data_IF_587035802302
#
_entry.id   IF_587035802302
#
_cell.length_a   1.000
_cell.length_b   1.000
_cell.length_c   1.000
_cell.angle_alpha   90.00
_cell.angle_beta   90.00
_cell.angle_gamma   90.00
#
_symmetry.space_group_name_H-M   'P 1'
#
loop_
_entity.id
_entity.type
_entity.pdbx_description
1 polymer ?
#
# COMPACT_ATOMS: atom_id res chain seq x y z
N UNK A 1 10.34 7.94 -8.38
CA UNK A 1 9.16 7.99 -7.36
C UNK A 1 8.55 8.33 -6.29
N UNK A 2 7.40 9.32 -5.91
CA UNK A 2 6.92 10.07 -4.73
C UNK A 2 6.44 8.35 -4.03
N UNK A 3 7.46 8.71 -2.79
CA UNK A 3 7.27 7.56 -1.64
C UNK A 3 6.09 7.55 -0.63
N UNK A 4 5.83 8.94 -0.99
CA UNK A 4 4.57 9.52 -0.16
C UNK A 4 3.47 9.22 -0.63
N UNK A 5 3.25 9.36 -1.88
CA UNK A 5 1.56 8.84 -2.81
C UNK A 5 1.72 7.32 -3.18
N UNK A 6 2.97 6.45 -2.59
CA UNK A 6 3.26 5.20 -2.92
C UNK A 6 2.12 4.12 -2.43
N UNK A 7 1.59 4.44 -1.16
CA UNK A 7 0.97 3.47 -0.84
C UNK A 7 -0.27 3.12 -1.32
N UNK A 8 -1.13 4.27 -1.98
CA UNK A 8 -2.30 4.22 -2.27
C UNK A 8 -2.29 4.14 -4.11
N UNK A 9 -1.26 3.68 -4.37
CA UNK A 9 -1.07 2.67 -5.26
C UNK A 9 -0.97 1.15 -5.03
N UNK A 10 -1.05 0.62 -4.15
CA UNK A 10 -1.00 -0.66 -3.58
C UNK A 10 -2.92 -1.68 -3.56
N UNK A 11 -3.07 -2.25 -4.06
CA UNK A 11 -4.49 -2.64 -4.22
C UNK A 11 -4.45 -3.31 -2.56
N UNK A 12 -5.47 -3.08 -1.86
CA UNK A 12 -6.14 -3.98 -0.93
C UNK A 12 -6.71 -5.34 -1.40
N UNK A 13 -6.10 -6.24 -0.48
CA UNK A 13 -6.68 -7.83 -1.12
C UNK A 13 -8.38 -7.20 -0.33
N UNK A 14 -8.62 -8.05 -1.07
CA UNK A 14 -10.65 -7.52 -1.43
C UNK A 14 -10.96 -8.31 -0.36
N UNK A 15 -10.57 -9.61 0.12
CA UNK A 15 -10.96 -9.81 2.04
C UNK A 15 -10.47 -9.17 2.90
N UNK A 16 -9.65 -8.29 3.09
CA UNK A 16 -9.31 -7.29 3.50
C UNK A 16 -9.64 -6.01 3.76
N UNK A 17 -10.02 -5.66 2.41
CA UNK A 17 -11.16 -4.33 1.97
C UNK A 17 -12.31 -3.47 3.09
N UNK A 18 -12.70 -4.83 3.74
CA UNK A 18 -13.77 -4.44 4.30
C UNK A 18 -13.90 -3.95 5.80
N UNK A 19 -12.42 -4.94 6.30
CA UNK A 19 -12.02 -4.32 7.28
C UNK A 19 -11.42 -3.21 7.88
N UNK A 20 -11.20 -2.68 6.50
CA UNK A 20 -10.73 -0.83 6.46
C UNK A 20 -12.40 -0.15 6.40
N UNK A 21 -13.47 -0.37 6.95
CA UNK A 21 -14.37 0.25 6.80
C UNK A 21 -14.50 1.64 7.81
N UNK A 22 -14.79 2.79 7.02
CA UNK A 22 -15.12 3.92 7.95
C UNK A 22 -16.57 4.38 8.21
N UNK A 23 -16.94 5.07 8.36
CA UNK A 23 -18.33 5.89 8.85
C UNK A 23 -17.98 6.94 7.74
N UNK A 24 -18.71 7.74 6.82
CA UNK A 24 -18.90 9.26 6.39
C UNK A 24 -20.08 9.29 6.88
N UNK A 25 -20.72 10.80 6.52
CA UNK A 25 -21.48 11.16 7.23
C UNK A 25 -23.40 10.61 6.51
N UNK A 26 -22.75 10.31 5.34
CA UNK A 26 -24.04 9.11 4.64
C UNK A 26 -24.12 7.97 4.64
N UNK A 27 -23.11 7.23 4.59
CA UNK A 27 -22.58 6.07 3.80
C UNK A 27 -21.19 5.68 4.36
N UNK A 28 -21.21 3.93 4.50
CA UNK A 28 -19.95 2.96 4.88
C UNK A 28 -19.25 3.05 3.86
N UNK A 29 -17.97 3.36 3.80
CA UNK A 29 -17.12 3.14 2.87
C UNK A 29 -15.82 2.63 3.36
N UNK A 30 -14.95 1.64 2.41
CA UNK A 30 -14.03 1.08 2.53
C UNK A 30 -12.47 1.17 1.35
N UNK A 31 -11.71 1.27 1.65
CA UNK A 31 -10.32 1.19 0.97
C UNK A 31 -10.31 0.14 0.08
N UNK A 32 -10.28 0.63 -1.17
CA UNK A 32 -9.86 -0.67 -2.33
C UNK A 32 -8.25 -0.21 -2.19
N UNK A 33 -7.54 0.43 -2.01
CA UNK A 33 -5.98 0.35 -1.83
C UNK A 33 -5.78 0.58 -0.36
N UNK A 34 -4.60 0.30 -0.02
CA UNK A 34 -4.12 0.53 0.95
C UNK A 34 -3.65 1.24 1.51
N UNK A 35 -4.93 1.97 2.74
CA UNK A 35 -4.68 3.53 3.26
C UNK A 35 -3.54 3.64 4.22
N UNK A 36 -3.28 4.93 4.37
CA UNK A 36 -2.37 5.15 5.46
C UNK A 36 -2.61 4.83 7.02
N UNK A 37 -1.98 4.39 7.85
CA UNK A 37 -2.28 3.89 9.22
C UNK A 37 -2.38 2.18 9.61
N UNK A 38 -2.00 1.55 8.78
CA UNK A 38 -2.08 -0.09 8.77
C UNK A 38 -1.03 -0.11 9.14
N UNK A 39 -0.68 -0.83 10.21
CA UNK A 39 0.67 -1.68 10.67
C UNK A 39 1.12 -2.19 9.67
N UNK A 40 0.77 -3.04 8.29
CA UNK A 40 1.53 -3.39 7.57
C UNK A 40 2.02 -2.65 6.77
N UNK A 41 1.49 -1.82 6.15
CA UNK A 41 1.44 -0.64 5.12
C UNK A 41 3.05 -0.96 4.77
N UNK A 42 4.05 -0.53 5.77
CA UNK A 42 5.11 0.01 5.33
C UNK A 42 5.59 -1.51 4.87
N UNK A 43 5.83 -2.59 5.31
CA UNK A 43 6.23 -3.81 5.41
C UNK A 43 5.76 -4.78 3.73
N UNK A 44 4.57 -3.92 3.64
CA UNK A 44 3.84 -4.44 2.16
C UNK A 44 4.61 -3.65 1.23
N UNK A 45 4.69 -2.10 1.51
CA UNK A 45 5.23 -1.54 0.24
C UNK A 45 6.88 -1.55 0.24
N UNK A 46 7.76 -1.91 1.45
CA UNK A 46 9.09 -2.44 1.37
C UNK A 46 9.40 -3.70 0.37
N UNK A 47 8.63 -4.67 0.40
CA UNK A 47 8.26 -5.86 0.00
C UNK A 47 8.00 -5.64 -1.97
N UNK A 48 7.33 -4.90 -2.18
CA UNK A 48 6.90 -4.55 -3.58
C UNK A 48 7.86 -3.92 -3.94
N UNK A 49 8.85 -2.84 -3.05
CA UNK A 49 9.59 -2.08 -3.86
C UNK A 49 10.97 -2.88 -3.76
N UNK A 50 11.11 -3.82 -3.17
CA UNK A 50 12.29 -5.65 -3.60
C UNK A 50 11.81 -5.68 -4.54
N UNK A 51 11.10 -6.41 -4.89
CA UNK A 51 10.76 -6.67 -6.22
C UNK A 51 10.86 -6.28 -7.71
N UNK A 52 10.10 -4.53 -7.19
CA UNK A 52 10.27 -4.12 -8.49
C UNK A 52 12.21 -3.67 -8.82
N UNK A 53 12.92 -3.39 -7.96
CA UNK A 53 14.39 -2.97 -7.82
C UNK A 53 15.18 -4.52 -7.70
N UNK A 54 14.36 -5.97 -7.81
CA UNK A 54 15.11 -6.90 -7.84
C UNK A 54 16.57 -6.86 -8.26
N UNK A 55 15.97 -6.69 -9.97
CA UNK A 55 17.37 -6.49 -10.99
C UNK A 55 18.31 -5.54 -10.71
N UNK A 56 17.93 -4.23 -10.14
CA UNK A 56 18.74 -3.45 -9.77
C UNK A 56 19.40 -3.05 -8.36
N UNK A 57 19.00 -3.72 -7.62
CA UNK A 57 19.87 -3.82 -6.11
C UNK A 57 21.16 -4.27 -6.65
N UNK A 58 22.21 -3.77 -6.12
CA UNK A 58 23.65 -3.91 -6.27
C UNK A 58 24.17 -3.63 -8.18
N UNK A 59 23.30 -2.85 -8.97
CA UNK A 59 23.99 -2.80 -10.24
C UNK A 59 23.81 -1.19 -10.38
N UNK A 60 22.77 -0.50 -9.76
CA UNK A 60 22.50 1.03 -9.76
C UNK A 60 22.32 1.91 -8.77
N UNK A 61 22.39 0.76 -7.90
CA UNK A 61 21.31 1.74 -6.52
C UNK A 61 22.97 1.28 -5.51
N UNK A 62 23.55 2.62 -5.61
CA UNK A 62 24.38 2.79 -4.29
C UNK A 62 24.08 3.18 -3.16
#
# INVERSE_FOLDING_TARGET
MDAYSGYNQIKMNPLDAQHTTFMSNTCNYFYNVMPFGLENAGATYQRLMDRVFAKQIGKNLE
#
